data_IF_212019379559
#
_entry.id   IF_212019379559
#
_cell.length_a   1.000
_cell.length_b   1.000
_cell.length_c   1.000
_cell.angle_alpha   90.00
_cell.angle_beta   90.00
_cell.angle_gamma   90.00
#
_symmetry.space_group_name_H-M   'P 1'
#
loop_
_entity.id
_entity.type
_entity.pdbx_description
1 polymer ?
#
# COMPACT_ATOMS: atom_id res chain seq x y z
N UNK A 1 14.82 -37.39 -8.61
CA UNK A 1 14.24 -37.60 -10.15
C UNK A 1 15.48 -36.86 -10.93
N UNK A 2 15.80 -37.53 -11.72
CA UNK A 2 16.50 -36.74 -12.53
C UNK A 2 15.94 -35.47 -13.56
N UNK A 3 16.31 -34.55 -14.06
CA UNK A 3 15.74 -33.13 -14.38
C UNK A 3 16.02 -33.60 -16.00
N UNK A 4 14.72 -33.40 -16.31
CA UNK A 4 13.92 -33.62 -17.67
C UNK A 4 14.97 -32.55 -18.83
N UNK A 5 15.52 -32.80 -19.97
CA UNK A 5 15.88 -31.95 -20.84
C UNK A 5 14.93 -32.09 -21.42
N UNK A 6 14.28 -30.78 -21.57
CA UNK A 6 13.25 -30.51 -22.34
C UNK A 6 13.32 -29.75 -23.96
N UNK A 7 14.80 -29.34 -24.02
CA UNK A 7 15.20 -29.19 -25.09
C UNK A 7 15.96 -30.29 -26.26
N UNK A 8 17.06 -31.31 -25.38
CA UNK A 8 16.58 -32.44 -25.96
C UNK A 8 15.67 -32.72 -26.43
N UNK A 9 14.44 -32.81 -25.49
CA UNK A 9 13.36 -33.92 -26.08
C UNK A 9 12.41 -33.00 -27.63
N UNK A 10 12.61 -31.82 -26.89
CA UNK A 10 12.13 -31.06 -28.24
C UNK A 10 12.94 -31.33 -29.62
N UNK A 11 14.17 -30.51 -30.10
CA UNK A 11 14.73 -31.87 -31.10
C UNK A 11 14.74 -33.02 -31.57
N UNK A 12 14.89 -33.93 -30.74
CA UNK A 12 14.17 -35.35 -30.85
C UNK A 12 13.23 -35.53 -31.49
N UNK A 13 12.21 -34.52 -30.97
CA UNK A 13 9.96 -34.88 -32.01
C UNK A 13 10.53 -34.30 -33.30
N UNK A 14 11.15 -33.43 -33.31
CA UNK A 14 11.48 -32.01 -34.61
C UNK A 14 11.51 -33.05 -35.54
N UNK A 15 13.13 -34.04 -34.51
CA UNK A 15 14.10 -34.56 -35.71
C UNK A 15 12.80 -35.86 -36.05
N UNK A 16 11.85 -36.55 -35.80
CA UNK A 16 11.56 -37.73 -36.03
C UNK A 16 10.22 -37.28 -36.77
N UNK A 17 9.85 -38.53 -37.22
CA UNK A 17 9.34 -38.72 -38.21
C UNK A 17 8.11 -38.56 -37.96
N UNK A 18 7.35 -37.23 -38.98
CA UNK A 18 6.23 -36.17 -38.77
C UNK A 18 4.84 -36.91 -38.93
N UNK A 19 3.85 -36.36 -37.84
CA UNK A 19 2.31 -36.65 -38.67
C UNK A 19 1.94 -37.63 -37.17
N UNK A 20 0.87 -38.03 -37.73
CA UNK A 20 0.00 -39.35 -36.89
C UNK A 20 0.51 -40.36 -36.76
N UNK A 21 0.73 -40.85 -35.89
CA UNK A 21 1.56 -42.40 -35.98
C UNK A 21 -0.41 -43.55 -35.52
N UNK A 22 -0.34 -44.52 -36.01
CA UNK A 22 -1.03 -45.49 -35.67
C UNK A 22 -0.48 -46.96 -35.52
N UNK A 23 -0.93 -47.64 -34.81
CA UNK A 23 -0.64 -49.48 -34.76
C UNK A 23 -1.07 -50.20 -36.04
N UNK A 24 -0.34 -50.51 -36.66
CA UNK A 24 -0.68 -51.88 -37.72
C UNK A 24 0.04 -53.14 -37.16
N UNK A 25 -0.45 -54.20 -37.54
CA UNK A 25 -0.29 -55.91 -37.81
C UNK A 25 0.37 -56.71 -38.70
N UNK A 26 1.03 -57.87 -38.48
CA UNK A 26 1.16 -58.73 -39.75
C UNK A 26 -0.28 -59.45 -39.37
N UNK A 27 -0.01 -59.94 -41.03
CA UNK A 27 -1.31 -60.99 -41.13
C UNK A 27 -0.74 -62.36 -40.08
N UNK A 28 -2.16 -62.88 -39.95
CA UNK A 28 -1.91 -64.32 -38.91
C UNK A 28 -1.07 -65.58 -39.27
N UNK A 29 -0.38 -65.86 -38.82
CA UNK A 29 0.51 -67.16 -39.68
C UNK A 29 -0.81 -68.32 -39.20
N UNK A 30 -0.34 -69.47 -39.89
CA UNK A 30 -1.01 -70.81 -40.56
C UNK A 30 -1.59 -71.15 -39.19
N UNK A 31 -1.45 -70.80 -37.81
CA UNK A 31 -1.81 -71.32 -36.44
C UNK A 31 -2.42 -70.25 -35.99
N UNK A 32 -2.65 -68.98 -36.76
CA UNK A 32 -3.15 -67.44 -36.12
C UNK A 32 -2.66 -67.01 -35.35
N UNK A 33 -1.47 -66.89 -35.01
CA UNK A 33 -0.75 -66.25 -34.57
C UNK A 33 -0.33 -65.06 -35.48
N UNK A 34 -0.23 -63.40 -35.31
CA UNK A 34 0.36 -62.44 -35.55
C UNK A 34 1.73 -62.42 -35.59
N UNK A 35 2.41 -62.37 -36.41
CA UNK A 35 4.01 -62.25 -36.70
C UNK A 35 4.57 -61.19 -35.90
N UNK A 36 3.83 -60.08 -35.81
CA UNK A 36 4.80 -58.57 -35.21
C UNK A 36 3.79 -57.89 -35.32
N UNK A 37 3.36 -56.52 -34.20
CA UNK A 37 2.85 -55.33 -33.57
C UNK A 37 3.87 -54.37 -34.26
N UNK A 38 3.18 -52.98 -35.14
CA UNK A 38 4.22 -52.14 -35.12
C UNK A 38 3.75 -50.77 -35.32
N UNK A 39 4.82 -49.77 -35.03
CA UNK A 39 3.96 -48.17 -35.13
C UNK A 39 4.79 -47.99 -36.44
N UNK A 40 3.57 -47.19 -37.11
CA UNK A 40 3.51 -47.02 -38.62
C UNK A 40 2.67 -45.77 -39.11
N UNK A 41 2.69 -44.88 -40.18
CA UNK A 41 2.28 -43.95 -40.78
C UNK A 41 1.26 -44.59 -41.05
N UNK A 42 -0.01 -43.93 -41.41
CA UNK A 42 -1.31 -43.68 -42.23
C UNK A 42 -1.31 -43.40 -43.90
N UNK A 43 -1.08 -44.76 -45.03
CA UNK A 43 -0.42 -44.27 -46.16
C UNK A 43 -1.43 -44.64 -47.04
N UNK A 44 -2.42 -43.31 -48.23
CA UNK A 44 -3.22 -43.64 -48.82
C UNK A 44 -4.38 -44.29 -47.75
N UNK A 45 -4.42 -44.63 -46.46
CA UNK A 45 -5.71 -45.29 -46.07
C UNK A 45 -5.37 -46.60 -44.93
N UNK A 46 -4.50 -47.21 -45.32
CA UNK A 46 -3.71 -48.46 -44.75
C UNK A 46 -2.72 -48.07 -43.63
N UNK A 47 -2.05 -48.67 -43.61
CA UNK A 47 -0.65 -49.17 -42.34
C UNK A 47 0.53 -49.13 -43.20
N UNK A 48 1.33 -48.04 -42.97
CA UNK A 48 2.29 -48.13 -44.17
C UNK A 48 3.87 -47.25 -43.69
N UNK A 49 4.84 -47.43 -44.01
CA UNK A 49 6.21 -46.98 -43.45
C UNK A 49 5.99 -46.60 -41.94
N UNK A 50 6.82 -48.61 -41.58
CA UNK A 50 6.74 -48.55 -40.02
C UNK A 50 8.21 -47.33 -39.65
N UNK A 51 7.77 -47.39 -38.44
CA UNK A 51 8.48 -46.83 -37.53
C UNK A 51 9.21 -47.32 -36.08
N UNK A 52 8.63 -48.34 -35.86
CA UNK A 52 8.89 -48.99 -34.84
C UNK A 52 8.18 -50.20 -34.52
N UNK A 53 9.02 -51.76 -33.91
CA UNK A 53 8.20 -52.83 -34.39
C UNK A 53 8.17 -53.47 -32.69
N UNK A 54 6.84 -53.93 -32.31
CA UNK A 54 6.64 -54.21 -31.10
C UNK A 54 6.05 -55.96 -31.16
N UNK A 55 7.57 -56.41 -30.31
CA UNK A 55 7.55 -57.74 -30.50
C UNK A 55 7.29 -59.14 -29.09
N UNK A 56 6.37 -59.47 -29.34
CA UNK A 56 5.96 -60.45 -28.52
C UNK A 56 7.24 -61.63 -27.87
N UNK A 57 8.07 -61.52 -26.93
CA UNK A 57 9.44 -62.14 -26.15
C UNK A 57 9.62 -62.27 -24.98
N UNK A 58 10.37 -62.58 -24.84
CA UNK A 58 10.94 -63.03 -23.04
C UNK A 58 10.58 -62.11 -22.04
N UNK A 59 10.12 -60.73 -22.43
CA UNK A 59 9.94 -59.64 -21.63
C UNK A 59 8.54 -58.92 -21.85
N UNK A 60 8.07 -59.83 -22.55
CA UNK A 60 6.51 -58.85 -23.31
C UNK A 60 6.45 -60.23 -23.80
N UNK A 61 5.51 -61.16 -23.20
CA UNK A 61 5.11 -62.19 -23.03
C UNK A 61 3.32 -62.27 -23.73
N UNK A 62 3.17 -61.47 -24.07
CA UNK A 62 1.56 -61.23 -24.85
C UNK A 62 1.75 -60.33 -25.91
N UNK A 63 0.53 -60.46 -26.99
CA UNK A 63 0.06 -59.80 -27.71
C UNK A 63 -0.45 -58.66 -27.66
N UNK A 64 -1.72 -58.73 -26.20
CA UNK A 64 -2.18 -57.74 -25.75
C UNK A 64 -0.82 -56.77 -25.36
N UNK A 65 0.21 -57.28 -24.58
CA UNK A 65 1.29 -56.28 -24.28
C UNK A 65 2.23 -55.61 -25.66
N UNK A 66 2.59 -56.40 -26.37
CA UNK A 66 3.29 -56.09 -27.78
C UNK A 66 2.16 -54.32 -28.23
N UNK A 67 0.61 -54.93 -28.18
CA UNK A 67 -0.75 -53.98 -28.57
C UNK A 67 0.04 -52.84 -27.69
N UNK A 68 -0.02 -52.94 -26.28
CA UNK A 68 -0.53 -51.90 -25.74
C UNK A 68 1.08 -50.69 -25.56
N UNK A 69 2.01 -51.82 -26.48
CA UNK A 69 3.33 -50.42 -26.38
C UNK A 69 3.46 -49.88 -27.10
N UNK A 70 2.34 -50.44 -28.68
CA UNK A 70 2.54 -49.89 -29.62
C UNK A 70 1.48 -48.67 -30.29
N UNK A 71 0.58 -48.88 -29.09
CA UNK A 71 -0.82 -47.63 -28.77
C UNK A 71 0.02 -46.75 -28.03
N UNK A 72 0.89 -47.10 -27.08
CA UNK A 72 1.09 -45.83 -26.26
C UNK A 72 2.42 -44.94 -26.91
N UNK A 73 3.17 -45.74 -27.93
CA UNK A 73 3.90 -44.67 -28.81
C UNK A 73 3.27 -44.13 -30.05
N UNK A 74 2.12 -44.93 -30.29
CA UNK A 74 1.32 -44.42 -31.39
C UNK A 74 0.49 -42.84 -30.84
N UNK A 75 0.47 -43.11 -29.93
CA UNK A 75 -0.07 -42.29 -28.69
C UNK A 75 0.72 -40.97 -28.58
N UNK A 76 1.59 -41.49 -28.04
CA UNK A 76 2.82 -40.47 -27.81
C UNK A 76 3.71 -40.18 -28.74
N UNK A 77 3.49 -39.91 -29.67
CA UNK A 77 4.14 -39.56 -31.42
C UNK A 77 4.34 -37.56 -30.89
N UNK A 78 5.55 -37.80 -32.03
CA UNK A 78 6.56 -36.38 -32.07
C UNK A 78 5.65 -35.04 -31.58
N UNK A 79 3.95 -35.16 -32.69
CA UNK A 79 3.01 -34.03 -32.52
C UNK A 79 2.60 -33.57 -31.33
N UNK A 80 2.27 -35.04 -30.37
CA UNK A 80 1.76 -34.57 -29.15
C UNK A 80 2.96 -34.34 -28.07
N UNK A 81 3.98 -34.94 -28.67
CA UNK A 81 5.25 -34.45 -27.55
C UNK A 81 5.59 -32.90 -28.09
N UNK A 82 5.00 -32.32 -28.87
CA UNK A 82 5.81 -30.87 -29.29
C UNK A 82 4.53 -30.22 -28.60
N UNK A 83 3.55 -30.78 -28.89
CA UNK A 83 2.10 -29.81 -28.09
C UNK A 83 2.66 -29.72 -26.92
N UNK A 84 2.57 -30.30 -26.35
CA UNK A 84 3.01 -30.86 -24.91
C UNK A 84 3.98 -29.89 -24.23
N UNK A 85 5.52 -29.71 -25.26
CA UNK A 85 6.26 -28.87 -24.96
C UNK A 85 6.11 -27.53 -25.21
N UNK A 86 5.18 -27.58 -26.34
CA UNK A 86 4.52 -25.79 -26.27
C UNK A 86 3.15 -25.43 -25.28
N UNK A 87 2.24 -25.91 -24.51
CA UNK A 87 1.85 -26.29 -24.04
C UNK A 87 2.48 -25.71 -21.94
N UNK A 88 3.76 -26.56 -22.10
CA UNK A 88 4.50 -26.13 -21.28
C UNK A 88 5.29 -24.71 -20.64
N UNK A 89 5.69 -24.57 -22.47
CA UNK A 89 6.39 -23.24 -22.27
C UNK A 89 5.46 -22.12 -22.34
N UNK A 90 4.11 -22.10 -22.45
CA UNK A 90 2.44 -21.02 -22.64
C UNK A 90 2.43 -20.98 -21.16
N UNK A 91 2.77 -21.65 -20.32
CA UNK A 91 2.87 -22.12 -19.06
C UNK A 91 3.56 -21.88 -18.10
N UNK A 92 4.89 -21.99 -18.42
CA UNK A 92 6.53 -21.17 -18.22
C UNK A 92 6.06 -19.34 -18.01
N UNK A 93 5.29 -19.40 -19.30
CA UNK A 93 5.75 -17.58 -19.34
C UNK A 93 4.43 -16.80 -18.66
N UNK A 94 3.46 -17.86 -18.86
CA UNK A 94 2.19 -16.93 -17.66
C UNK A 94 2.49 -16.92 -16.38
N UNK A 95 3.13 -18.27 -15.97
CA UNK A 95 3.95 -17.84 -14.83
C UNK A 95 4.72 -16.83 -14.19
N UNK A 96 5.80 -16.38 -14.86
CA UNK A 96 6.33 -15.53 -14.80
C UNK A 96 5.72 -14.27 -14.96
N UNK A 97 4.83 -14.07 -15.79
CA UNK A 97 3.53 -12.93 -15.91
C UNK A 97 3.40 -13.06 -14.67
N UNK A 98 2.40 -13.55 -14.10
CA UNK A 98 1.94 -13.76 -12.53
C UNK A 98 2.98 -13.82 -11.47
N UNK A 99 4.04 -14.10 -11.30
CA UNK A 99 5.23 -13.76 -10.67
C UNK A 99 5.51 -12.00 -10.66
N UNK A 100 5.57 -11.58 -11.57
CA UNK A 100 5.76 -10.16 -11.54
C UNK A 100 4.66 -9.28 -11.55
N UNK A 101 3.24 -9.98 -11.76
CA UNK A 101 2.23 -8.90 -11.18
C UNK A 101 2.37 -9.03 -10.07
N UNK A 102 2.31 -10.18 -9.34
CA UNK A 102 2.58 -10.06 -8.01
C UNK A 102 3.33 -9.40 -6.68
N UNK A 103 4.42 -9.81 -7.51
CA UNK A 103 5.86 -8.48 -7.04
C UNK A 103 5.26 -6.59 -7.09
N UNK A 104 4.79 -6.32 -8.39
CA UNK A 104 4.14 -5.14 -8.25
C UNK A 104 3.09 -4.84 -7.70
N UNK A 105 1.87 -5.51 -6.75
CA UNK A 105 0.98 -6.00 -6.27
C UNK A 105 1.90 -5.55 -4.99
N UNK A 106 2.82 -6.60 -4.48
CA UNK A 106 2.95 -6.52 -3.27
C UNK A 106 3.72 -4.89 -3.00
N UNK A 107 4.45 -4.40 -3.90
CA UNK A 107 5.08 -3.30 -3.77
C UNK A 107 3.86 -1.95 -3.57
N UNK A 108 2.99 -1.79 -4.27
CA UNK A 108 1.89 -0.69 -4.08
C UNK A 108 1.24 -1.30 -2.96
N UNK A 109 0.93 -2.14 -2.50
CA UNK A 109 0.36 -2.96 -1.11
C UNK A 109 1.09 -2.15 0.28
N UNK A 110 2.55 -2.14 -0.30
CA UNK A 110 3.72 -1.59 1.03
C UNK A 110 3.44 -0.01 0.58
N UNK A 111 3.44 0.44 -0.17
CA UNK A 111 3.32 1.90 -0.52
C UNK A 111 2.08 2.40 -0.02
N UNK A 112 0.72 1.78 -0.35
CA UNK A 112 0.03 2.39 0.68
C UNK A 112 -0.67 2.38 2.27
N UNK A 113 0.31 0.94 2.24
CA UNK A 113 0.21 0.88 3.58
C UNK A 113 0.98 1.64 4.44
N UNK A 114 2.20 2.25 3.71
CA UNK A 114 2.83 3.52 4.35
C UNK A 114 2.20 4.93 3.99
N UNK A 115 1.91 4.84 3.32
CA UNK A 115 0.91 6.07 2.81
C UNK A 115 -0.35 6.30 4.11
N UNK A 116 -1.22 5.48 3.97
CA UNK A 116 -2.46 5.50 5.41
C UNK A 116 -1.54 5.73 6.59
N UNK A 117 0.41 4.86 7.13
CA UNK A 117 0.13 5.70 8.48
C UNK A 117 0.65 7.09 8.58
N UNK A 118 0.88 7.41 7.35
CA UNK A 118 1.57 8.86 7.65
C UNK A 118 0.12 9.61 7.64
N UNK A 119 -0.84 9.33 6.93
CA UNK A 119 -2.43 9.96 6.81
C UNK A 119 -2.55 10.19 8.47
N UNK A 120 -2.74 8.64 9.09
CA UNK A 120 -3.39 8.59 10.29
C UNK A 120 -2.29 9.38 12.00
N UNK A 121 -0.88 9.44 11.12
CA UNK A 121 -0.12 10.29 12.28
C UNK A 121 -0.42 12.06 11.68
N UNK A 122 -0.47 11.72 10.54
CA UNK A 122 -0.92 13.63 10.08
C UNK A 122 -2.56 13.82 11.00
N UNK A 123 -3.53 12.78 10.91
CA UNK A 123 -4.73 13.21 11.74
C UNK A 123 -4.76 13.46 12.90
N UNK A 124 -3.68 12.70 13.34
CA UNK A 124 -3.79 12.55 15.07
C UNK A 124 -3.24 13.51 15.45
N UNK A 125 -2.18 14.18 14.48
CA UNK A 125 -1.13 15.76 15.63
C UNK A 125 -2.49 16.75 15.11
N UNK A 126 -3.17 17.24 14.33
CA UNK A 126 -3.95 17.84 13.56
C UNK A 126 -5.06 17.76 14.97
N UNK A 127 -5.65 16.36 15.31
CA UNK A 127 -6.33 16.48 16.38
C UNK A 127 -6.22 16.90 17.22
N UNK A 128 -4.84 16.66 17.73
CA UNK A 128 -3.74 17.21 19.24
C UNK A 128 -3.85 18.61 19.07
N UNK A 129 -3.64 19.17 17.92
CA UNK A 129 -3.87 20.73 17.95
C UNK A 129 -4.80 21.39 17.49
N UNK A 130 -5.94 20.75 17.20
CA UNK A 130 -6.93 21.33 17.51
C UNK A 130 -8.00 21.28 18.52
N UNK A 131 -7.72 20.36 19.52
CA UNK A 131 -7.94 20.02 20.35
C UNK A 131 -7.28 20.86 21.89
N UNK A 132 -5.94 21.48 21.39
CA UNK A 132 -5.96 22.22 22.52
C UNK A 132 -5.92 23.68 21.76
N UNK A 133 -6.56 23.92 20.86
CA UNK A 133 -7.02 25.50 20.52
C UNK A 133 -8.11 25.15 21.31
N UNK A 134 -9.05 23.82 20.96
CA UNK A 134 -10.97 24.11 20.99
C UNK A 134 -10.69 24.50 23.13
N UNK A 135 -9.50 24.27 23.83
CA UNK A 135 -9.23 24.12 25.08
C UNK A 135 -9.09 25.85 25.32
N UNK A 136 -8.21 26.20 24.57
CA UNK A 136 -7.94 27.58 24.71
C UNK A 136 -9.47 28.71 24.64
N UNK A 137 -9.55 28.26 23.35
CA UNK A 137 -11.12 28.95 22.98
C UNK A 137 -12.27 29.22 24.20
N UNK A 138 -12.25 27.87 24.72
CA UNK A 138 -13.43 27.76 25.85
C UNK A 138 -12.53 28.61 26.92
N UNK A 139 -11.39 28.86 27.07
CA UNK A 139 -10.66 29.22 28.40
C UNK A 139 -10.81 31.10 27.88
N UNK A 140 -10.60 31.52 26.72
CA UNK A 140 -11.16 32.36 26.89
C UNK A 140 -12.29 33.32 26.80
N UNK A 141 -13.30 32.30 26.27
CA UNK A 141 -14.57 32.91 26.51
C UNK A 141 -14.87 32.12 27.78
N UNK A 142 -14.47 31.71 28.84
CA UNK A 142 -15.05 31.68 30.27
C UNK A 142 -14.16 33.19 30.89
N UNK A 143 -12.79 33.45 30.53
CA UNK A 143 -12.57 34.49 30.63
C UNK A 143 -13.34 36.10 30.26
N UNK A 144 -13.74 36.09 29.53
CA UNK A 144 -14.80 36.64 28.90
C UNK A 144 -15.95 36.80 29.42
N UNK A 145 -16.86 36.29 29.77
CA UNK A 145 -18.08 35.59 30.65
C UNK A 145 -17.34 36.06 32.09
N UNK A 146 -16.66 36.12 33.33
CA UNK A 146 -16.05 36.87 33.70
C UNK A 146 -15.79 38.10 33.86
N UNK A 147 -15.44 38.57 33.02
CA UNK A 147 -15.05 39.83 32.77
C UNK A 147 -16.58 40.58 33.11
N UNK A 148 -18.15 40.33 32.25
CA UNK A 148 -18.82 40.20 31.87
C UNK A 148 -19.57 40.55 33.77
N UNK A 149 -19.26 39.36 34.07
CA UNK A 149 -19.67 38.52 35.56
C UNK A 149 -19.47 40.07 36.24
N UNK A 150 -17.90 40.64 36.50
CA UNK A 150 -17.21 41.42 37.11
C UNK A 150 -17.90 42.57 36.76
N UNK A 151 -18.21 43.30 35.36
CA UNK A 151 -18.50 44.63 35.23
C UNK A 151 -20.57 44.36 35.77
N UNK A 152 -20.92 43.80 35.19
CA UNK A 152 -22.36 43.65 35.78
C UNK A 152 -22.81 43.16 36.97
N UNK A 153 -21.97 42.98 38.01
CA UNK A 153 -21.93 42.89 39.57
C UNK A 153 -21.43 44.41 40.20
N UNK A 154 -21.12 45.40 39.54
CA UNK A 154 -19.98 46.42 39.99
C UNK A 154 -20.92 46.88 40.19
N UNK A 155 -22.40 47.57 40.32
CA UNK A 155 -23.29 48.73 40.03
C UNK A 155 -24.27 48.62 40.88
N UNK A 156 -24.49 46.82 41.84
CA UNK A 156 -25.70 46.67 42.33
C UNK A 156 -25.73 46.33 43.23
N UNK A 157 -24.92 46.76 44.50
CA UNK A 157 -25.15 47.18 45.76
C UNK A 157 -24.58 48.34 46.51
N UNK A 158 -24.41 49.28 47.09
CA UNK A 158 -23.96 50.67 46.98
C UNK A 158 -24.86 51.47 48.12
N UNK A 159 -24.49 50.96 49.66
CA UNK A 159 -24.85 51.50 50.68
C UNK A 159 -24.25 50.99 51.79
N UNK A 160 -23.03 51.71 52.46
CA UNK A 160 -22.68 51.17 53.45
C UNK A 160 -23.78 51.32 54.94
N UNK A 161 -24.78 50.85 54.81
CA UNK A 161 -25.90 51.45 55.90
C UNK A 161 -27.13 50.18 55.91
N UNK A 162 -26.72 49.55 55.32
CA UNK A 162 -27.23 48.05 56.47
C UNK A 162 -28.88 47.77 56.44
N UNK A 163 -29.34 47.43 58.04
CA UNK A 163 -30.95 47.68 58.00
C UNK A 163 -31.63 48.86 57.93
N UNK A 164 -30.48 50.54 57.67
CA UNK A 164 -31.25 51.96 57.98
C UNK A 164 -31.10 52.15 56.61
N UNK A 165 -31.34 51.65 55.35
CA UNK A 165 -31.30 52.07 54.00
C UNK A 165 -32.50 52.29 54.19
N UNK A 166 -33.63 51.86 54.80
CA UNK A 166 -35.16 52.62 54.67
C UNK A 166 -35.61 53.65 55.21
N UNK A 167 -34.27 54.31 56.23
CA UNK A 167 -34.91 55.36 57.06
C UNK A 167 -34.09 56.37 57.20
N UNK A 168 -32.64 56.69 56.86
CA UNK A 168 -31.76 57.40 56.46
C UNK A 168 -31.66 58.17 55.40
N UNK A 169 -31.06 59.48 55.47
CA UNK A 169 -30.48 60.39 54.89
C UNK A 169 -29.49 61.22 55.30
N UNK A 170 -28.17 60.69 54.65
CA UNK A 170 -27.04 61.36 54.99
C UNK A 170 -25.94 61.05 53.83
N UNK A 171 -25.62 62.33 53.28
CA UNK A 171 -25.01 62.97 52.65
C UNK A 171 -23.14 62.10 53.38
N UNK A 172 -22.66 61.43 52.42
CA UNK A 172 -21.12 61.04 53.67
C UNK A 172 -21.17 59.07 53.43
N UNK A 173 -21.84 58.82 53.20
CA UNK A 173 -22.05 57.11 52.67
C UNK A 173 -20.72 56.56 52.14
N UNK A 174 -19.52 56.04 52.62
CA UNK A 174 -18.18 55.98 51.93
C UNK A 174 -18.20 54.37 51.95
N UNK A 175 -17.97 54.39 50.39
CA UNK A 175 -18.19 53.24 49.41
C UNK A 175 -17.30 52.17 50.10
N UNK A 176 -17.61 50.76 50.07
CA UNK A 176 -16.91 49.77 49.69
C UNK A 176 -15.99 49.68 48.42
N UNK A 177 -15.25 51.11 47.86
CA UNK A 177 -14.42 51.31 47.25
C UNK A 177 -13.84 50.51 46.67
N UNK A 178 -13.79 50.24 45.53
CA UNK A 178 -12.78 49.38 45.02
C UNK A 178 -12.52 47.95 45.02
N UNK A 179 -14.25 47.23 45.30
CA UNK A 179 -14.59 45.72 44.51
C UNK A 179 -14.45 45.72 43.68
N UNK A 180 -14.62 46.33 42.46
CA UNK A 180 -14.58 46.78 40.92
C UNK A 180 -13.46 46.10 40.94
N UNK A 181 -12.26 47.20 41.12
CA UNK A 181 -10.82 47.13 41.27
C UNK A 181 -10.19 46.10 41.74
N UNK A 182 -10.48 45.46 42.72
CA UNK A 182 -9.93 44.13 43.05
C UNK A 182 -9.85 42.87 42.05
N UNK A 183 -11.39 42.55 41.82
CA UNK A 183 -11.12 41.52 40.76
C UNK A 183 -11.59 42.01 39.50
N UNK A 184 -11.33 43.04 38.60
CA UNK A 184 -10.80 43.19 37.43
C UNK A 184 -9.20 43.57 37.42
N UNK A 185 -8.35 43.93 38.72
CA UNK A 185 -6.78 43.69 38.79
C UNK A 185 -6.75 42.06 38.69
N UNK A 186 -7.61 41.13 39.65
CA UNK A 186 -6.99 39.86 39.98
C UNK A 186 -7.27 39.20 38.31
N UNK A 187 -8.19 40.01 37.54
CA UNK A 187 -8.73 39.30 36.34
C UNK A 187 -7.31 39.57 35.25
N UNK A 188 -6.92 40.94 35.52
CA UNK A 188 -5.49 41.31 34.70
C UNK A 188 -4.49 40.84 34.68
N UNK A 189 -4.16 40.10 35.90
CA UNK A 189 -3.23 39.72 36.64
C UNK A 189 -3.33 38.12 36.28
N UNK A 190 -4.38 37.30 35.84
CA UNK A 190 -4.49 35.95 35.38
C UNK A 190 -3.70 35.76 34.11
N UNK A 191 -3.41 34.63 34.30
CA UNK A 191 -2.66 34.30 32.92
C UNK A 191 -3.41 34.27 31.57
N UNK A 192 -3.06 35.07 30.35
CA UNK A 192 -3.92 35.94 29.28
C UNK A 192 -3.16 35.28 27.59
N UNK A 193 -2.22 34.13 28.24
CA UNK A 193 -1.48 33.68 27.00
C UNK A 193 -2.45 32.73 25.76
N UNK A 194 -2.11 32.51 25.18
CA UNK A 194 -2.40 31.79 23.59
C UNK A 194 -1.55 30.64 23.14
N UNK A 195 -0.97 30.03 23.93
CA UNK A 195 0.36 29.48 23.49
C UNK A 195 -0.11 27.89 22.60
N UNK A 196 -1.45 27.78 22.26
CA UNK A 196 -1.92 26.88 21.18
C UNK A 196 -2.15 27.74 19.85
N UNK A 197 -2.80 28.66 20.29
CA UNK A 197 -2.77 29.72 19.18
C UNK A 197 -1.53 30.08 18.75
N UNK A 198 -0.22 30.30 19.54
CA UNK A 198 1.25 30.90 19.01
C UNK A 198 1.90 29.77 18.35
N UNK A 199 1.94 28.79 18.82
CA UNK A 199 1.82 27.28 18.30
C UNK A 199 1.61 26.40 17.01
N UNK A 200 0.44 27.30 16.72
CA UNK A 200 -0.43 27.07 15.34
C UNK A 200 0.07 28.42 14.48
N UNK A 201 0.28 29.44 15.05
CA UNK A 201 0.87 30.51 14.12
C UNK A 201 2.41 30.63 13.64
N UNK A 202 2.81 29.79 14.67
CA UNK A 202 4.49 29.54 14.31
C UNK A 202 4.31 27.94 13.59
N UNK A 203 3.50 27.04 13.52
CA UNK A 203 3.40 26.02 12.19
C UNK A 203 3.02 26.60 11.32
N UNK A 204 1.80 27.67 10.63
CA UNK A 204 1.24 28.33 9.76
C UNK A 204 2.81 28.85 8.70
N UNK A 205 3.08 29.69 9.12
CA UNK A 205 4.67 29.92 9.10
C UNK A 205 5.59 28.96 8.73
N UNK A 206 5.67 28.17 9.37
CA UNK A 206 6.79 27.01 8.98
C UNK A 206 6.58 26.64 7.56
N UNK A 207 5.15 26.16 7.60
CA UNK A 207 4.55 25.98 6.59
C UNK A 207 4.94 27.00 5.04
N UNK A 208 4.64 27.98 5.45
CA UNK A 208 4.76 28.81 4.08
C UNK A 208 6.44 28.52 3.75
N UNK A 209 7.00 28.71 4.93
CA UNK A 209 8.99 28.38 4.30
C UNK A 209 8.71 26.39 3.68
N UNK A 210 8.68 25.82 3.68
CA UNK A 210 8.24 24.47 3.11
C UNK A 210 7.52 24.75 1.73
N UNK A 211 6.55 25.44 1.84
CA UNK A 211 6.33 25.43 0.43
C UNK A 211 6.78 26.47 -0.69
N UNK A 212 7.64 27.33 -0.04
CA UNK A 212 9.11 28.18 -0.74
C UNK A 212 10.37 27.02 -1.08
N UNK A 213 10.51 26.15 -0.42
CA UNK A 213 11.19 24.61 -0.61
C UNK A 213 10.91 24.36 -1.63
N UNK A 214 9.83 23.69 -1.98
CA UNK A 214 9.24 22.64 -2.72
C UNK A 214 8.95 24.08 -4.37
N UNK A 215 8.73 24.93 -4.05
CA UNK A 215 8.93 26.03 -5.66
C UNK A 215 10.10 26.13 -6.34
N UNK A 216 11.44 25.79 -4.94
CA UNK A 216 12.82 26.23 -5.62
C UNK A 216 13.16 25.03 -5.95
N UNK A 217 12.80 23.39 -5.17
CA UNK A 217 12.99 22.03 -5.99
C UNK A 217 12.22 22.32 -7.53
N UNK A 218 10.85 22.66 -7.93
CA UNK A 218 10.42 22.41 -8.73
C UNK A 218 11.00 23.57 -9.51
N UNK A 219 11.34 24.43 -9.11
CA UNK A 219 11.96 25.74 -10.37
C UNK A 219 13.56 25.55 -10.36
N UNK A 220 14.08 25.21 -9.93
CA UNK A 220 15.85 25.12 -10.13
C UNK A 220 16.03 23.36 -10.04
N UNK A 221 17.26 23.61 -10.53
CA UNK A 221 18.34 22.16 -10.38
C UNK A 221 18.79 22.09 -8.76
N UNK A 222 17.68 21.54 -8.03
CA UNK A 222 17.87 21.45 -6.64
C UNK A 222 19.48 20.49 -6.32
N UNK A 223 20.02 19.72 -7.22
CA UNK A 223 21.48 19.41 -7.07
C UNK A 223 22.67 19.96 -7.36
N UNK A 224 22.21 21.54 -7.93
CA UNK A 224 23.45 22.61 -7.56
C UNK A 224 23.34 22.62 -6.35
N UNK A 225 25.37 22.52 -6.22
CA UNK A 225 25.72 23.08 -4.54
C UNK A 225 24.95 23.92 -4.16
N UNK A 226 24.76 25.19 -4.43
CA UNK A 226 24.41 26.47 -4.10
C UNK A 226 22.69 26.52 -3.57
N UNK A 227 21.78 25.80 -4.50
CA UNK A 227 20.99 25.40 -4.65
C UNK A 227 20.44 24.73 -3.32
N UNK A 228 20.95 23.70 -3.29
CA UNK A 228 20.98 22.36 -2.46
C UNK A 228 20.93 23.11 -0.92
N UNK A 229 22.16 24.17 -1.07
CA UNK A 229 22.71 24.99 0.39
C UNK A 229 21.61 25.51 0.71
N UNK A 230 20.72 26.67 -0.24
CA UNK A 230 19.64 27.72 0.34
C UNK A 230 18.64 26.55 0.96
N UNK A 231 18.16 25.38 -0.17
CA UNK A 231 17.24 24.46 0.51
C UNK A 231 17.70 24.09 2.41
N UNK A 232 18.59 23.73 1.87
CA UNK A 232 18.86 23.70 3.86
C UNK A 232 18.76 24.37 4.76
N UNK A 233 19.19 25.57 4.55
CA UNK A 233 19.04 26.80 5.22
C UNK A 233 17.28 26.87 5.32
N UNK A 234 16.82 27.24 4.68
CA UNK A 234 15.27 27.28 4.75
C UNK A 234 14.82 26.10 5.51
N UNK A 235 15.41 25.05 5.58
CA UNK A 235 15.14 24.06 6.05
C UNK A 235 14.81 24.04 7.95
N UNK A 236 16.63 24.60 7.83
CA UNK A 236 16.78 24.86 9.44
C UNK A 236 15.82 26.13 10.04
N UNK A 237 15.67 27.17 9.04
CA UNK A 237 14.58 28.59 9.26
C UNK A 237 13.14 27.64 9.73
N UNK A 238 12.74 27.08 9.23
CA UNK A 238 11.16 26.57 9.18
C UNK A 238 11.34 25.43 9.79
N UNK A 239 12.21 25.01 10.57
CA UNK A 239 12.56 23.73 12.05
C UNK A 239 12.70 25.28 13.70
N UNK A 240 13.24 26.44 13.25
CA UNK A 240 13.21 27.31 14.55
C UNK A 240 12.09 27.96 14.64
N UNK A 241 11.11 28.04 13.42
CA UNK A 241 9.86 28.97 13.75
C UNK A 241 9.10 27.91 14.72
N UNK A 242 9.09 26.71 13.96
CA UNK A 242 8.19 25.33 15.01
C UNK A 242 8.48 25.19 16.17
N UNK A 243 10.02 24.93 16.85
CA UNK A 243 10.19 25.30 17.84
C UNK A 243 9.71 26.35 18.83
N UNK A 244 9.30 27.77 18.26
CA UNK A 244 9.32 29.14 18.94
C UNK A 244 10.59 29.95 19.06
N UNK A 245 10.33 30.91 19.06
CA UNK A 245 11.74 32.13 19.47
C UNK A 245 11.87 31.70 20.89
N UNK A 246 13.24 30.93 21.48
CA UNK A 246 13.42 30.70 22.85
C UNK A 246 13.83 32.35 23.25
N UNK A 247 13.31 33.18 23.18
CA UNK A 247 13.93 34.87 23.80
C UNK A 247 12.54 35.22 24.95
#
# INVERSE_FOLDING_TARGET
MSKIDYQALREAAEQATKGSYIVGHTSGNQHGNITGVFVCQKWKGEPGGVIAECHVNCLVETDVQAYANAEFIAAFNPNVALALLDERDALNERLAELEADLAGLAEDHQKATESIKQADAAVKLAHEKFSALAAENAMLKQRTQQLIDIISNTDNDYCMCGSAMKDHVHSGCGYPTGMFDYYYNQWLESDNKTPATDAFLAEVRAQGVDSAINTVIAMMNHQHPVTSKAIDIMRVHAYQIRKGVQS
#
